data_IF_653018804974
#
_entry.id   IF_653018804974
#
_cell.length_a   1.000
_cell.length_b   1.000
_cell.length_c   1.000
_cell.angle_alpha   90.00
_cell.angle_beta   90.00
_cell.angle_gamma   90.00
#
_symmetry.space_group_name_H-M   'P 1'
#
loop_
_entity.id
_entity.type
_entity.pdbx_description
1 polymer ?
#
# COMPACT_ATOMS: atom_id res chain seq x y z
N UNK A 1 -13.08 6.34 -10.55
CA UNK A 1 -12.81 7.66 -10.25
C UNK A 1 -11.62 8.16 -11.49
N UNK A 2 -12.77 9.33 -11.86
CA UNK A 2 -12.02 10.27 -12.23
C UNK A 2 -11.48 11.68 -12.09
N UNK A 3 -10.22 12.06 -12.54
CA UNK A 3 -10.30 13.54 -12.45
C UNK A 3 -10.53 14.17 -13.65
N UNK A 4 -10.58 15.10 -13.47
CA UNK A 4 -11.56 15.69 -14.71
C UNK A 4 -9.93 16.71 -15.46
N UNK A 5 -8.86 16.63 -14.78
CA UNK A 5 -7.83 17.27 -15.11
C UNK A 5 -6.13 16.00 -14.98
N UNK A 6 -5.59 16.16 -15.69
CA UNK A 6 -4.69 15.20 -15.77
C UNK A 6 -3.95 15.61 -14.28
N UNK A 7 -3.30 14.71 -13.85
CA UNK A 7 -2.93 14.55 -12.63
C UNK A 7 -2.99 15.15 -11.01
N UNK A 8 -4.47 15.73 -11.44
CA UNK A 8 -5.20 16.15 -10.09
C UNK A 8 -5.79 14.64 -9.20
N UNK A 9 -5.24 14.41 -7.61
CA UNK A 9 -5.83 13.82 -6.95
C UNK A 9 -7.27 13.64 -6.24
N UNK A 10 -8.19 12.38 -7.10
CA UNK A 10 -9.53 13.10 -6.71
C UNK A 10 -9.74 12.51 -4.80
N UNK A 11 -8.60 11.90 -4.69
CA UNK A 11 -8.49 10.72 -2.98
C UNK A 11 -7.39 11.28 -2.94
N UNK A 12 -6.95 11.87 -1.52
CA UNK A 12 -5.54 12.38 -0.91
C UNK A 12 -5.59 11.02 0.37
N UNK A 13 -4.42 11.25 0.05
CA UNK A 13 -4.02 9.79 1.21
C UNK A 13 -3.38 10.56 2.65
N UNK A 14 -4.41 10.21 3.94
CA UNK A 14 -3.90 10.82 5.14
C UNK A 14 -2.87 10.75 5.60
N UNK A 15 -1.68 10.12 5.55
CA UNK A 15 -0.38 10.06 5.41
C UNK A 15 -0.05 10.17 3.63
N UNK A 16 0.32 11.67 3.29
CA UNK A 16 0.86 12.14 2.38
C UNK A 16 2.08 10.71 1.81
N UNK A 17 2.95 9.86 2.49
CA UNK A 17 3.78 8.84 2.04
C UNK A 17 2.99 7.70 1.56
N UNK A 18 1.99 7.03 1.94
CA UNK A 18 0.99 6.32 1.41
C UNK A 18 0.08 6.89 -0.12
N UNK A 19 0.27 8.17 -0.65
CA UNK A 19 -0.29 8.49 -1.68
C UNK A 19 -0.05 7.68 -3.41
N UNK A 20 1.34 7.24 -3.26
CA UNK A 20 1.13 6.14 -4.36
C UNK A 20 0.97 4.49 -4.23
N UNK A 21 0.49 4.45 -3.13
CA UNK A 21 0.61 3.16 -2.89
C UNK A 21 -1.25 3.22 -3.43
N UNK A 22 -2.30 4.35 -3.36
CA UNK A 22 -3.69 4.39 -3.73
C UNK A 22 -4.34 4.44 -5.67
N UNK A 23 -5.04 3.45 -5.82
CA UNK A 23 -5.47 3.11 -6.54
C UNK A 23 -5.15 2.33 -7.67
N UNK A 24 -3.59 1.60 -7.19
CA UNK A 24 -3.19 0.90 -8.29
C UNK A 24 -2.23 -0.34 -8.08
N UNK A 25 -3.13 -1.27 -7.39
CA UNK A 25 -2.49 -2.19 -7.09
C UNK A 25 -1.64 -3.28 -7.83
N UNK A 26 -0.93 -3.84 -7.56
CA UNK A 26 0.55 -4.40 -9.04
C UNK A 26 -0.34 -6.00 -9.06
N UNK A 27 -0.60 -6.59 -7.35
CA UNK A 27 -1.53 -7.19 -7.12
C UNK A 27 -2.53 -7.01 -6.68
N UNK A 28 -3.56 -8.20 -7.05
CA UNK A 28 -4.54 -8.02 -5.21
C UNK A 28 -3.52 -8.08 -3.94
N UNK A 29 -4.45 -6.89 -3.70
CA UNK A 29 -3.89 -7.00 -2.10
C UNK A 29 -4.43 -7.54 -1.17
N UNK A 30 -3.49 -7.82 -0.41
CA UNK A 30 -4.35 -8.78 0.87
C UNK A 30 -5.62 -7.70 1.73
N UNK A 31 -5.78 -6.68 1.88
CA UNK A 31 -6.71 -6.06 2.18
C UNK A 31 -7.95 -5.95 1.63
N UNK A 32 -7.67 -5.90 0.23
CA UNK A 32 -9.10 -6.41 -0.73
C UNK A 32 -9.17 -7.33 -0.65
N UNK A 33 -8.66 -8.27 -0.75
CA UNK A 33 -8.85 -10.03 -0.34
C UNK A 33 -9.64 -10.19 0.94
N UNK A 34 -9.17 -9.99 1.82
CA UNK A 34 -9.90 -9.75 3.60
C UNK A 34 -10.67 -9.06 3.37
N UNK A 35 -11.37 -7.70 3.36
CA UNK A 35 -12.86 -7.09 3.19
C UNK A 35 -13.78 -8.24 2.31
N UNK A 36 -12.98 -8.74 1.04
CA UNK A 36 -14.23 -9.76 0.35
C UNK A 36 -14.85 -10.46 1.18
N UNK A 37 -13.59 -11.44 1.43
CA UNK A 37 -13.76 -12.63 2.51
C UNK A 37 -14.98 -12.66 3.48
N UNK A 38 -14.58 -11.54 4.62
CA UNK A 38 -15.14 -10.85 5.46
C UNK A 38 -16.87 -10.58 4.94
N UNK A 39 -17.07 -9.75 3.91
CA UNK A 39 -18.70 -9.45 3.53
C UNK A 39 -19.32 -10.04 3.03
N UNK A 40 -19.17 -11.14 2.40
CA UNK A 40 -19.32 -12.84 2.21
C UNK A 40 -19.11 -14.07 3.13
N UNK A 41 -19.03 -13.64 4.39
CA UNK A 41 -18.29 -14.66 4.73
C UNK A 41 -17.56 -15.66 4.85
N UNK A 42 -16.90 -15.35 4.21
CA UNK A 42 -15.55 -16.78 2.95
C UNK A 42 -15.12 -16.87 4.47
N UNK A 43 -14.69 -16.52 5.53
CA UNK A 43 -13.90 -17.12 6.76
C UNK A 43 -14.70 -18.33 7.57
N UNK A 44 -15.72 -18.09 7.46
CA UNK A 44 -16.74 -18.98 7.98
C UNK A 44 -16.72 -20.40 8.15
N UNK A 45 -16.24 -20.93 6.83
CA UNK A 45 -15.86 -22.04 5.91
C UNK A 45 -14.73 -23.00 6.86
N UNK A 46 -13.94 -21.96 8.01
CA UNK A 46 -12.71 -22.21 8.42
C UNK A 46 -12.66 -22.22 10.12
N UNK A 47 -14.07 -21.74 10.53
CA UNK A 47 -14.46 -21.43 12.11
C UNK A 47 -13.85 -22.97 12.70
N UNK A 48 -13.84 -23.97 12.54
CA UNK A 48 -13.68 -25.10 13.21
C UNK A 48 -11.98 -25.69 12.81
N UNK A 49 -11.41 -25.43 12.30
CA UNK A 49 -10.44 -25.49 11.34
C UNK A 49 -8.89 -26.05 12.64
N UNK A 50 -9.32 -24.96 13.39
CA UNK A 50 -8.15 -24.72 14.48
C UNK A 50 -7.25 -24.26 14.03
N UNK A 51 -6.95 -23.90 13.24
CA UNK A 51 -5.62 -23.27 12.35
C UNK A 51 -5.51 -21.55 13.17
N UNK A 52 -4.28 -21.20 13.13
CA UNK A 52 -3.92 -20.13 14.08
C UNK A 52 -2.81 -19.23 12.80
N UNK A 53 -3.00 -18.21 12.62
CA UNK A 53 -2.86 -17.31 11.66
C UNK A 53 -2.07 -15.98 12.48
N UNK A 54 -0.93 -15.52 12.32
CA UNK A 54 -0.24 -14.76 12.65
C UNK A 54 0.16 -13.61 11.82
N UNK A 55 0.16 -12.21 12.30
CA UNK A 55 0.65 -11.16 11.80
C UNK A 55 -0.95 -10.82 10.78
N UNK A 56 -1.63 -10.59 11.72
CA UNK A 56 -3.54 -10.77 10.91
C UNK A 56 -3.49 -11.29 10.12
N UNK A 57 -3.12 -12.73 9.72
CA UNK A 57 -3.32 -13.65 8.35
C UNK A 57 -4.59 -14.26 8.69
N UNK A 58 -5.19 -14.70 8.18
CA UNK A 58 -6.15 -15.10 8.26
C UNK A 58 -6.31 -16.42 7.37
N UNK A 59 -7.23 -17.87 7.97
CA UNK A 59 -7.51 -19.44 7.42
C UNK A 59 -7.69 -18.75 5.89
N UNK A 60 -7.52 -19.74 5.13
CA UNK A 60 -7.11 -19.79 3.81
C UNK A 60 -9.06 -20.49 3.49
N UNK A 61 -10.17 -20.12 3.00
CA UNK A 61 -11.12 -20.10 2.81
C UNK A 61 -11.05 -21.41 1.87
N UNK A 62 -10.55 -21.09 1.06
CA UNK A 62 -10.62 -22.99 0.17
C UNK A 62 -9.55 -24.00 0.74
N UNK A 63 -9.27 -23.59 1.32
CA UNK A 63 -7.80 -24.64 2.26
C UNK A 63 -7.67 -24.64 3.55
N UNK A 64 -8.19 -24.69 4.94
CA UNK A 64 -8.31 -24.06 6.07
C UNK A 64 -7.08 -24.62 6.84
N UNK A 65 -5.98 -25.77 6.24
CA UNK A 65 -4.92 -26.43 6.40
C UNK A 65 -3.83 -24.85 6.20
N UNK A 66 -3.99 -24.06 6.03
CA UNK A 66 -3.26 -22.83 5.26
C UNK A 66 -3.30 -21.30 5.36
N UNK A 67 -2.96 -20.51 6.02
CA UNK A 67 -3.50 -18.65 6.27
C UNK A 67 -3.12 -18.58 4.72
N UNK A 68 -3.80 -17.59 4.10
CA UNK A 68 -4.14 -16.17 3.50
C UNK A 68 -2.93 -15.13 4.80
N UNK A 69 -2.01 -14.67 4.15
CA UNK A 69 -0.90 -13.86 4.85
C UNK A 69 -0.59 -12.24 3.85
N UNK A 70 -0.61 -11.50 4.87
CA UNK A 70 -0.47 -9.90 4.25
C UNK A 70 0.75 -10.21 3.84
N UNK A 71 1.15 -9.05 2.95
CA UNK A 71 2.23 -8.42 1.73
C UNK A 71 2.95 -8.37 2.97
N UNK A 72 4.48 -9.55 2.58
CA UNK A 72 5.64 -9.48 3.12
C UNK A 72 5.98 -10.36 4.12
N UNK A 73 4.68 -11.31 4.35
CA UNK A 73 4.65 -12.57 5.54
C UNK A 73 3.82 -13.67 4.59
N UNK A 74 4.54 -14.90 5.26
CA UNK A 74 4.65 -16.35 4.42
C UNK A 74 4.64 -17.50 5.13
N UNK A 75 4.73 -18.48 4.72
CA UNK A 75 4.55 -19.93 5.63
C UNK A 75 3.16 -20.30 5.79
N UNK A 76 3.01 -21.33 6.57
CA UNK A 76 1.34 -22.12 6.82
C UNK A 76 0.82 -21.04 7.18
N UNK A 77 0.86 -20.66 8.01
CA UNK A 77 0.59 -19.49 9.36
C UNK A 77 0.89 -18.33 9.46
N UNK A 78 1.59 -17.74 8.15
CA UNK A 78 2.28 -16.01 8.34
C UNK A 78 3.22 -15.75 8.96
N UNK A 79 3.80 -16.51 9.80
CA UNK A 79 5.02 -16.29 10.77
C UNK A 79 6.04 -15.88 10.26
N UNK A 80 6.08 -16.36 9.32
CA UNK A 80 7.35 -16.04 8.14
C UNK A 80 7.95 -15.23 7.08
N UNK A 81 8.83 -14.93 6.93
CA UNK A 81 9.16 -13.73 5.36
C UNK A 81 8.39 -14.61 4.47
N UNK A 82 7.53 -13.74 3.89
CA UNK A 82 7.04 -13.62 2.45
C UNK A 82 8.59 -14.34 1.30
N UNK A 83 8.68 -15.57 1.00
CA UNK A 83 9.51 -16.50 -0.12
C UNK A 83 9.95 -15.08 -1.12
N UNK A 84 10.79 -15.23 -1.59
CA UNK A 84 10.93 -14.38 -3.22
C UNK A 84 10.24 -15.36 -4.23
N UNK A 85 9.75 -14.68 -5.63
CA UNK A 85 9.32 -15.49 -6.32
C UNK A 85 10.00 -15.53 -7.79
N UNK A 86 9.42 -16.38 -8.15
CA UNK A 86 9.86 -16.56 -9.48
C UNK A 86 11.65 -17.14 -9.82
N UNK A 87 11.27 -18.18 -8.48
CA UNK A 87 12.86 -18.82 -8.22
C UNK A 87 13.90 -17.80 -7.74
N UNK A 88 13.79 -16.62 -7.83
CA UNK A 88 14.62 -15.70 -7.17
C UNK A 88 15.35 -16.63 -5.58
N UNK A 89 16.85 -16.46 -5.90
CA UNK A 89 17.26 -16.41 -4.22
C UNK A 89 18.14 -14.92 -3.46
N UNK A 90 16.64 -14.36 -2.95
CA UNK A 90 16.74 -12.93 -2.35
C UNK A 90 15.62 -12.74 -1.21
N UNK A 91 16.22 -11.82 -0.70
CA UNK A 91 15.08 -11.49 0.65
C UNK A 91 16.09 -12.31 1.73
N UNK A 92 15.80 -11.33 3.14
CA UNK A 92 17.01 -11.66 4.87
C UNK A 92 16.01 -11.41 5.58
N UNK A 93 16.09 -12.08 7.00
CA UNK A 93 15.76 -11.55 8.05
C UNK A 93 17.19 -11.06 8.79
N UNK A 94 16.49 -9.37 8.82
CA UNK A 94 18.13 -9.14 9.65
C UNK A 94 17.96 -8.32 10.97
N UNK A 95 18.89 -8.15 12.30
CA UNK A 95 18.36 -7.62 13.15
C UNK A 95 19.08 -6.11 13.17
N UNK A 96 17.83 -5.52 13.66
CA UNK A 96 18.57 -3.76 13.81
C UNK A 96 19.21 -3.97 15.10
N UNK A 97 20.32 -3.06 15.40
CA UNK A 97 21.45 -2.48 16.15
C UNK A 97 20.90 -1.14 16.79
N UNK A 98 21.72 -0.50 17.42
CA UNK A 98 21.19 0.61 17.75
C UNK A 98 21.71 1.84 17.27
N UNK A 99 22.81 1.33 16.60
CA UNK A 99 23.35 2.61 15.41
C UNK A 99 23.12 1.92 14.24
N UNK A 100 23.12 2.92 13.27
CA UNK A 100 22.76 3.09 11.61
C UNK A 100 22.99 2.00 10.74
N UNK A 101 22.88 0.96 10.91
CA UNK A 101 23.22 0.12 9.90
C UNK A 101 23.06 0.42 8.25
N UNK A 102 23.13 -0.10 7.24
CA UNK A 102 22.78 0.04 5.62
C UNK A 102 22.49 -1.57 5.33
N UNK A 103 21.18 -1.23 4.71
CA UNK A 103 21.23 -2.55 3.61
C UNK A 103 21.18 -1.94 1.94
N UNK A 104 22.03 -2.34 1.33
CA UNK A 104 22.45 -2.35 0.13
C UNK A 104 22.04 -3.74 -0.92
N UNK A 105 21.35 -3.62 -1.70
CA UNK A 105 20.86 -4.32 -2.92
C UNK A 105 21.07 -4.25 -3.96
N UNK A 106 21.56 -4.90 -4.54
CA UNK A 106 22.01 -4.78 -6.31
C UNK A 106 21.44 -6.15 -7.16
N UNK A 107 20.98 -5.99 -8.33
CA UNK A 107 21.20 -6.71 -9.36
C UNK A 107 20.22 -8.45 -9.20
N UNK A 108 19.28 -8.21 -7.75
CA UNK A 108 19.26 -9.86 -7.79
C UNK A 108 17.43 -9.64 -7.64
N UNK A 109 16.80 -8.25 -7.38
CA UNK A 109 15.45 -8.18 -7.60
C UNK A 109 14.77 -7.57 -9.15
N UNK A 110 14.34 -9.02 -9.88
CA UNK A 110 14.08 -9.11 -11.15
C UNK A 110 14.23 -10.01 -11.81
N UNK A 111 14.22 -9.54 -13.55
CA UNK A 111 14.52 -10.91 -14.68
C UNK A 111 15.38 -10.47 -15.13
N UNK A 112 15.68 -8.80 -15.33
CA UNK A 112 17.05 -7.89 -16.13
C UNK A 112 16.55 -7.99 -17.44
N UNK A 113 14.99 -7.90 -17.55
CA UNK A 113 14.63 -7.67 -18.75
C UNK A 113 14.34 -6.68 -19.71
N UNK A 114 14.80 -6.66 -20.88
CA UNK A 114 14.95 -5.10 -21.44
C UNK A 114 13.39 -5.02 -21.86
N UNK A 115 12.24 -6.20 -21.70
CA UNK A 115 10.70 -5.66 -22.28
C UNK A 115 10.25 -6.06 -20.68
N UNK A 116 9.11 -5.37 -20.73
CA UNK A 116 8.11 -5.63 -19.65
C UNK A 116 6.62 -6.71 -20.05
N UNK A 117 6.18 -7.80 -19.28
CA UNK A 117 5.55 -8.39 -20.41
C UNK A 117 4.34 -8.10 -19.46
N UNK A 118 3.02 -8.28 -20.08
CA UNK A 118 1.41 -7.96 -19.30
C UNK A 118 1.18 -8.55 -18.17
N UNK A 119 2.32 -10.12 -17.91
CA UNK A 119 1.88 -10.76 -16.75
C UNK A 119 3.16 -10.29 -15.81
N UNK A 120 4.24 -10.43 -16.41
CA UNK A 120 5.42 -9.72 -15.15
C UNK A 120 4.59 -8.01 -14.08
N UNK A 121 3.98 -7.06 -14.73
CA UNK A 121 3.18 -6.46 -14.72
C UNK A 121 1.83 -6.19 -13.20
N UNK A 122 1.31 -7.74 -13.67
CA UNK A 122 0.30 -8.44 -12.97
C UNK A 122 0.93 -9.34 -11.52
N UNK A 123 2.45 -9.52 -11.97
CA UNK A 123 2.82 -10.39 -11.26
C UNK A 123 4.87 -10.43 -11.26
N UNK A 124 5.38 -9.07 -10.61
CA UNK A 124 6.30 -8.81 -10.61
C UNK A 124 7.29 -9.56 -9.78
N UNK A 125 8.54 -9.64 -9.78
CA UNK A 125 9.52 -10.54 -9.08
C UNK A 125 9.57 -9.25 -8.23
N UNK A 126 9.75 -10.36 -7.09
CA UNK A 126 9.97 -9.68 -5.57
C UNK A 126 10.93 -10.43 -4.69
N UNK A 127 11.29 -9.49 -3.49
CA UNK A 127 12.47 -10.11 -2.49
C UNK A 127 12.03 -9.34 -1.29
N UNK A 128 11.67 -9.98 -0.61
CA UNK A 128 11.42 -9.71 1.00
C UNK A 128 12.26 -9.73 2.03
N UNK A 129 12.40 -8.53 2.69
CA UNK A 129 13.32 -8.48 3.78
C UNK A 129 12.50 -7.90 5.08
N UNK A 130 12.88 -8.82 6.33
CA UNK A 130 12.12 -8.63 7.97
C UNK A 130 13.56 -7.59 8.35
N UNK A 131 13.48 -6.55 9.07
CA UNK A 131 14.09 -5.79 9.87
C UNK A 131 13.31 -5.94 11.08
N UNK A 132 14.09 -6.89 11.91
CA UNK A 132 13.67 -6.87 13.74
C UNK A 132 14.40 -6.27 14.50
N UNK A 133 13.53 -5.97 15.46
CA UNK A 133 14.28 -5.60 16.77
C UNK A 133 13.44 -6.16 17.73
N UNK A 134 14.23 -6.37 19.01
CA UNK A 134 13.83 -6.62 20.05
C UNK A 134 11.86 -6.09 20.46
N UNK A 135 11.60 -6.62 21.46
CA UNK A 135 10.36 -6.05 22.16
C UNK A 135 10.74 -4.54 22.81
N UNK A 136 9.82 -3.79 22.65
CA UNK A 136 9.87 -2.37 23.48
C UNK A 136 10.86 -1.37 22.46
N UNK A 137 11.32 -1.46 21.47
CA UNK A 137 11.83 -1.02 20.28
C UNK A 137 11.01 -1.07 19.07
N UNK A 138 11.57 0.08 18.56
CA UNK A 138 11.04 0.79 16.79
C UNK A 138 12.18 0.75 15.88
N UNK A 139 11.70 0.70 15.22
CA UNK A 139 13.03 1.06 14.16
C UNK A 139 12.72 2.04 12.93
N UNK A 140 13.94 3.24 13.07
CA UNK A 140 13.69 4.27 12.60
C UNK A 140 14.22 3.72 11.18
N UNK A 141 14.04 4.52 9.97
CA UNK A 141 14.24 4.09 8.50
C UNK A 141 14.66 5.27 7.70
N UNK A 142 15.64 5.32 6.74
CA UNK A 142 15.32 5.90 5.54
C UNK A 142 15.75 5.24 4.52
N UNK A 143 15.52 5.55 3.15
CA UNK A 143 15.83 5.14 1.96
C UNK A 143 16.82 6.15 1.41
N UNK A 144 17.89 5.44 0.70
CA UNK A 144 19.14 6.64 0.46
C UNK A 144 18.63 6.53 -0.92
N UNK A 145 18.05 5.34 -1.47
CA UNK A 145 18.52 5.06 -3.11
C UNK A 145 17.21 4.55 -3.38
N UNK A 146 16.93 4.17 -4.37
CA UNK A 146 16.10 3.12 -5.45
C UNK A 146 16.29 3.52 -6.84
N UNK A 147 15.93 2.12 -7.66
CA UNK A 147 16.10 2.21 -8.89
C UNK A 147 16.62 1.42 -9.80
N UNK A 148 16.75 1.55 -11.19
CA UNK A 148 17.78 0.67 -12.06
C UNK A 148 19.25 0.99 -12.39
N UNK A 149 19.80 0.21 -12.66
CA UNK A 149 20.88 0.24 -13.59
C UNK A 149 21.54 1.78 -14.44
N UNK A 150 22.54 2.16 -14.06
CA UNK A 150 22.45 3.18 -14.86
C UNK A 150 21.38 4.55 -14.65
N UNK A 151 20.38 4.56 -14.13
CA UNK A 151 19.80 5.80 -14.59
C UNK A 151 19.88 7.10 -14.19
N UNK A 152 19.39 7.80 -15.03
CA UNK A 152 19.82 9.53 -15.02
C UNK A 152 18.86 9.98 -14.14
N UNK A 153 17.64 9.74 -14.74
CA UNK A 153 16.10 10.09 -14.13
C UNK A 153 15.56 9.07 -13.26
N UNK A 154 14.20 9.94 -12.95
CA UNK A 154 13.37 8.77 -12.13
C UNK A 154 12.43 8.00 -12.61
N UNK A 155 12.83 6.68 -13.27
CA UNK A 155 12.29 5.84 -14.71
C UNK A 155 11.19 5.00 -13.95
N UNK A 156 11.60 4.71 -12.92
CA UNK A 156 10.37 4.06 -11.82
C UNK A 156 9.16 4.88 -11.54
N UNK A 157 9.32 6.09 -11.51
CA UNK A 157 8.27 7.09 -11.49
C UNK A 157 7.32 7.50 -12.95
N UNK A 158 6.28 5.78 -12.20
CA UNK A 158 5.34 5.85 -13.55
C UNK A 158 4.13 5.57 -12.80
N UNK A 159 2.63 6.10 -13.91
CA UNK A 159 1.44 5.90 -12.77
C UNK A 159 1.30 4.52 -11.99
N UNK A 160 1.27 5.11 -10.78
CA UNK A 160 1.25 4.13 -9.73
C UNK A 160 2.37 2.18 -8.97
N UNK A 161 3.53 3.62 -9.68
CA UNK A 161 4.72 2.68 -9.39
C UNK A 161 4.97 1.37 -10.16
N UNK A 162 4.51 0.97 -11.18
CA UNK A 162 3.89 -0.31 -11.88
C UNK A 162 5.04 -0.94 -12.05
N UNK A 163 6.18 -0.36 -12.38
CA UNK A 163 7.02 -1.12 -13.00
C UNK A 163 8.13 -1.76 -11.98
N UNK A 164 8.33 -1.10 -10.68
CA UNK A 164 9.33 -1.20 -9.86
C UNK A 164 9.42 -0.33 -8.57
N UNK A 165 9.88 -0.79 -7.70
CA UNK A 165 10.31 0.09 -6.85
C UNK A 165 10.33 -0.40 -5.43
N UNK A 166 10.49 0.32 -4.04
CA UNK A 166 10.15 -0.47 -2.62
C UNK A 166 8.62 -0.49 -2.41
N UNK A 167 8.30 -1.83 -1.43
CA UNK A 167 7.03 -0.84 -0.57
C UNK A 167 7.41 -1.40 0.78
N UNK A 168 7.34 -0.64 1.83
CA UNK A 168 7.87 -0.48 3.23
C UNK A 168 6.55 -0.65 3.68
N UNK A 169 6.11 -1.36 4.62
CA UNK A 169 5.17 -1.89 5.51
C UNK A 169 5.97 -2.06 7.27
N UNK A 170 5.09 -1.14 8.38
CA UNK A 170 5.37 -1.42 9.74
C UNK A 170 5.16 0.26 10.31
N UNK A 171 4.33 1.04 9.58
CA UNK A 171 4.13 1.97 9.93
C UNK A 171 3.19 2.40 10.55
N UNK A 172 1.92 1.51 10.32
CA UNK A 172 0.89 0.84 10.12
C UNK A 172 1.01 0.06 11.53
N UNK A 173 -0.51 0.38 12.49
CA UNK A 173 -0.42 -1.13 13.53
C UNK A 173 -1.25 -2.20 12.88
N UNK A 174 -1.48 -2.34 11.79
CA UNK A 174 -2.48 -3.25 11.26
C UNK A 174 -1.55 -3.52 9.61
N UNK A 175 -1.19 -5.17 9.80
CA UNK A 175 -0.56 -5.59 8.37
C UNK A 175 -1.42 -5.80 6.86
N UNK A 176 -2.95 -5.37 7.70
CA UNK A 176 -3.92 -5.71 6.69
C UNK A 176 -3.86 -4.54 5.44
N UNK A 177 -3.37 -3.11 5.93
CA UNK A 177 -3.04 -2.72 4.90
C UNK A 177 -1.85 -2.65 4.06
N UNK A 178 -1.59 -2.74 2.49
CA UNK A 178 -0.78 -3.10 1.71
C UNK A 178 0.43 -1.48 2.05
N UNK A 179 1.77 -1.94 2.14
CA UNK A 179 2.92 -1.09 2.23
C UNK A 179 2.95 0.21 1.59
N UNK A 180 3.17 1.26 1.78
CA UNK A 180 4.05 2.44 1.18
C UNK A 180 5.10 2.44 0.17
N UNK A 181 4.14 3.15 -1.07
CA UNK A 181 4.80 2.48 -2.36
C UNK A 181 5.96 3.60 -2.64
N UNK A 182 7.27 2.93 -2.56
CA UNK A 182 8.34 3.94 -2.65
C UNK A 182 8.89 3.96 -4.55
N UNK A 183 8.57 4.79 -5.70
CA UNK A 183 8.94 4.69 -6.55
C UNK A 183 9.29 6.57 -7.17
N UNK A 184 8.99 7.28 -6.31
CA UNK A 184 9.92 8.61 -6.76
C UNK A 184 10.68 9.11 -5.56
N UNK A 185 11.64 9.85 -6.31
CA UNK A 185 12.58 10.29 -5.55
C UNK A 185 12.10 11.58 -4.56
N UNK A 186 11.35 11.92 -4.31
CA UNK A 186 11.14 12.94 -3.32
C UNK A 186 10.72 12.30 -2.59
N UNK A 187 10.60 10.98 -1.80
CA UNK A 187 10.59 9.77 -1.05
C UNK A 187 11.63 9.67 -0.59
N UNK A 188 12.75 9.86 -1.47
CA UNK A 188 14.15 9.34 -0.71
C UNK A 188 14.75 10.38 0.82
N UNK A 189 15.55 9.96 1.61
CA UNK A 189 16.54 10.30 2.59
C UNK A 189 15.45 11.54 3.70
N UNK A 190 13.99 10.17 3.98
CA UNK A 190 12.61 10.69 4.46
C UNK A 190 12.79 9.66 5.78
N UNK A 191 13.75 10.22 6.66
CA UNK A 191 13.46 9.39 8.28
C UNK A 191 12.26 8.99 8.38
N UNK A 192 11.67 7.69 8.70
CA UNK A 192 10.64 7.60 8.75
C UNK A 192 10.56 6.25 9.90
N UNK A 193 9.70 5.90 10.86
CA UNK A 193 9.91 4.93 12.30
C UNK A 193 8.45 3.92 12.16
N UNK A 194 8.62 2.91 12.38
CA UNK A 194 7.75 1.85 12.76
C UNK A 194 7.06 1.97 13.92
N UNK A 195 6.00 1.87 13.90
CA UNK A 195 5.02 1.36 15.32
C UNK A 195 5.11 0.36 16.17
N UNK A 196 5.65 -1.25 15.67
CA UNK A 196 5.87 -2.18 15.82
C UNK A 196 7.50 -2.50 15.62
N UNK A 197 8.33 -3.29 16.29
CA UNK A 197 9.53 -3.96 16.30
C UNK A 197 9.90 -4.62 15.06
N UNK A 198 8.93 -4.80 14.16
CA UNK A 198 9.05 -5.26 12.95
C UNK A 198 9.42 -4.64 11.65
N UNK A 199 9.94 -4.12 10.58
CA UNK A 199 10.27 -3.42 9.50
C UNK A 199 10.05 -4.27 8.46
N UNK A 200 8.85 -4.17 7.46
CA UNK A 200 8.93 -5.19 5.72
C UNK A 200 9.22 -4.33 4.63
N UNK A 201 10.47 -4.16 4.11
CA UNK A 201 10.95 -3.99 3.34
C UNK A 201 10.90 -5.19 1.67
N UNK A 202 10.01 -5.06 0.66
CA UNK A 202 9.23 -5.42 -0.54
C UNK A 202 10.00 -4.79 -1.39
N UNK A 203 11.23 -4.95 -1.92
CA UNK A 203 11.75 -4.85 -3.10
C UNK A 203 11.05 -5.34 -4.42
N UNK A 204 10.45 -4.95 -6.04
CA UNK A 204 9.84 -5.62 -6.79
C UNK A 204 10.40 -4.78 -8.08
N UNK A 205 10.41 -5.56 -9.15
CA UNK A 205 10.07 -5.13 -10.54
C UNK A 205 9.95 -5.71 -11.40
N UNK A 206 8.77 -5.24 -12.62
CA UNK A 206 8.31 -6.12 -13.51
C UNK A 206 9.04 -6.02 -14.72
N UNK A 207 10.56 -5.34 -14.57
CA UNK A 207 11.15 -5.10 -16.04
C UNK A 207 12.33 -5.22 -15.96
N UNK A 208 13.41 -4.53 -15.42
CA UNK A 208 14.71 -4.43 -14.67
C UNK A 208 15.17 -5.37 -13.73
N UNK A 209 16.26 -5.06 -12.89
CA UNK A 209 16.34 -4.82 -11.15
C UNK A 209 16.25 -3.89 -10.94
N UNK A 210 15.42 -4.34 -9.82
CA UNK A 210 15.82 -3.33 -8.26
C UNK A 210 17.39 -2.87 -8.24
N UNK A 211 17.30 -2.30 -7.45
CA UNK A 211 18.36 -1.42 -6.93
C UNK A 211 18.47 -0.83 -5.88
N UNK A 212 18.36 -0.86 -4.58
CA UNK A 212 18.12 0.06 -3.75
C UNK A 212 19.33 0.09 -1.92
N UNK A 213 19.40 1.08 -1.83
CA UNK A 213 19.65 1.06 -0.39
C UNK A 213 18.87 2.12 0.47
N UNK A 214 19.13 1.62 1.95
CA UNK A 214 18.58 1.96 2.83
C UNK A 214 19.58 1.94 4.49
N UNK A 215 19.11 2.49 5.47
CA UNK A 215 19.25 2.78 6.04
C UNK A 215 18.72 2.87 7.18
N UNK A 216 18.69 1.59 8.45
CA UNK A 216 17.74 1.47 9.87
C UNK A 216 18.82 1.16 10.77
N UNK A 217 17.85 1.80 11.91
CA UNK A 217 18.54 1.49 13.48
C UNK A 217 17.37 0.77 14.33
N UNK A 218 17.22 0.07 15.24
CA UNK A 218 16.37 0.15 17.03
C UNK A 218 16.53 1.77 17.52
N UNK A 219 15.37 1.72 18.26
CA UNK A 219 15.50 2.55 19.15
C UNK A 219 14.18 2.48 20.13
N UNK A 220 14.69 3.17 21.34
CA UNK A 220 13.52 2.97 22.25
C UNK A 220 11.93 3.60 22.11
N UNK A 221 10.70 2.51 22.00
CA UNK A 221 9.53 2.96 21.69
C UNK A 221 8.88 4.22 22.38
N UNK A 222 9.94 4.26 23.92
CA UNK A 222 9.39 4.97 24.56
C UNK A 222 10.18 6.68 24.33
N UNK A 223 10.77 6.63 23.35
CA UNK A 223 11.66 8.25 23.08
C UNK A 223 10.96 8.45 21.75
N UNK A 224 10.26 7.89 21.19
CA UNK A 224 9.16 8.48 20.43
C UNK A 224 7.72 9.73 20.70
N UNK A 225 8.28 10.85 20.07
CA UNK A 225 7.17 11.70 20.66
C UNK A 225 6.57 11.96 19.04
N UNK A 226 5.43 10.73 19.28
CA UNK A 226 4.46 10.77 18.25
C UNK A 226 4.26 12.21 17.65
N UNK A 227 4.47 12.61 16.22
CA UNK A 227 3.65 14.11 15.89
C UNK A 227 2.10 14.23 16.31
N UNK A 228 1.82 14.75 17.19
CA UNK A 228 0.27 14.90 16.96
C UNK A 228 0.03 15.53 15.87
N UNK A 229 -1.44 15.59 15.79
CA UNK A 229 -1.63 14.87 13.86
C UNK A 229 -1.88 16.74 13.82
N UNK A 230 -0.53 17.21 13.04
CA UNK A 230 -0.77 18.77 12.93
C UNK A 230 -2.07 18.98 11.91
N UNK A 231 -2.87 20.39 13.06
CA UNK A 231 -3.86 20.93 11.94
C UNK A 231 -3.67 20.90 10.64
N UNK A 232 -5.11 20.99 10.06
CA UNK A 232 -5.23 20.59 8.38
C UNK A 232 -4.19 21.83 7.81
N UNK A 233 -3.35 21.50 7.04
CA UNK A 233 -2.35 22.04 5.89
C UNK A 233 -3.26 23.02 4.97
N UNK A 234 -2.72 24.92 5.37
CA UNK A 234 -3.32 25.34 4.77
C UNK A 234 -3.41 25.09 3.20
N UNK A 235 -4.35 25.17 2.23
CA UNK A 235 -4.23 25.17 0.94
C UNK A 235 -3.82 26.54 0.16
N UNK A 236 -2.51 25.76 0.00
CA UNK A 236 -1.61 27.13 -1.29
C UNK A 236 -2.19 27.38 -2.30
N UNK A 237 -3.09 28.56 -2.37
CA UNK A 237 -3.21 28.97 -3.78
C UNK A 237 -3.70 27.71 -4.69
N UNK A 238 -4.37 27.86 -4.91
CA UNK A 238 -5.08 26.77 -6.69
C UNK A 238 -5.26 27.20 -7.58
N UNK A 239 -4.60 27.97 -8.61
CA UNK A 239 -4.39 28.99 -9.68
C UNK A 239 -5.13 28.17 -10.83
N UNK A 240 -6.23 27.33 -10.17
CA UNK A 240 -6.79 26.47 -11.46
C UNK A 240 -8.30 26.78 -11.00
N UNK A 241 -8.79 26.96 -9.87
CA UNK A 241 -10.31 27.01 -9.61
C UNK A 241 -11.11 27.52 -10.90
N UNK A 242 -11.05 28.50 -12.07
CA UNK A 242 -12.03 29.01 -12.95
C UNK A 242 -12.18 27.71 -14.11
N UNK A 243 -11.34 26.98 -14.31
CA UNK A 243 -11.44 26.22 -14.94
C UNK A 243 -12.22 24.88 -14.21
N UNK A 244 -12.04 24.06 -12.94
CA UNK A 244 -12.50 23.05 -12.48
C UNK A 244 -13.88 23.77 -12.34
N UNK A 245 -14.58 24.42 -12.00
CA UNK A 245 -16.05 24.79 -12.09
C UNK A 245 -17.02 24.71 -13.25
N UNK A 246 -16.21 25.01 -14.97
CA UNK A 246 -16.33 24.82 -15.73
C UNK A 246 -16.83 23.54 -16.55
N UNK A 247 -15.64 22.92 -16.26
CA UNK A 247 -15.89 21.04 -15.75
C UNK A 247 -16.76 20.17 -15.04
N UNK A 248 -17.14 20.87 -14.06
CA UNK A 248 -17.94 19.88 -13.40
C UNK A 248 -19.78 20.30 -13.76
N UNK A 249 -19.84 21.43 -14.18
CA UNK A 249 -20.80 21.98 -14.54
C UNK A 249 -21.05 21.34 -15.80
N UNK A 250 -20.33 20.77 -17.28
CA UNK A 250 -20.30 20.10 -18.03
C UNK A 250 -20.65 18.55 -17.45
N UNK A 251 -19.67 18.27 -16.87
CA UNK A 251 -19.98 16.87 -16.13
C UNK A 251 -21.64 16.37 -16.19
N UNK A 252 -22.24 17.86 -14.94
CA UNK A 252 -23.33 17.26 -14.18
C UNK A 252 -24.22 17.06 -15.58
N UNK A 253 -24.29 17.70 -16.46
CA UNK A 253 -25.18 17.86 -17.71
C UNK A 253 -25.39 16.45 -18.42
N UNK A 254 -24.42 15.25 -17.93
CA UNK A 254 -24.32 14.24 -18.56
C UNK A 254 -24.57 12.92 -17.81
N UNK A 255 -25.24 13.25 -16.18
CA UNK A 255 -25.33 12.30 -15.28
C UNK A 255 -26.74 11.72 -15.97
N UNK A 256 -28.02 12.73 -16.34
CA UNK A 256 -29.26 11.99 -16.66
C UNK A 256 -29.56 11.04 -17.96
N UNK A 257 -28.08 11.15 -18.63
CA UNK A 257 -27.85 10.54 -19.70
C UNK A 257 -27.28 8.85 -19.16
N UNK A 258 -26.50 8.89 -18.28
CA UNK A 258 -25.62 7.43 -17.29
C UNK A 258 -26.98 7.04 -16.31
N UNK A 259 -28.11 7.86 -15.92
CA UNK A 259 -29.11 7.38 -15.39
C UNK A 259 -30.04 6.38 -15.99
N UNK A 260 -30.19 6.58 -17.36
CA UNK A 260 -31.11 6.14 -18.28
C UNK A 260 -30.41 4.79 -18.80
N UNK A 261 -29.02 4.74 -18.79
CA UNK A 261 -28.74 3.94 -19.08
C UNK A 261 -28.72 2.66 -18.07
N UNK A 262 -28.50 2.66 -16.69
CA UNK A 262 -29.02 1.92 -15.98
C UNK A 262 -30.04 1.06 -15.61
N UNK A 263 -29.46 -0.37 -15.41
CA UNK A 263 -30.92 -1.21 -15.12
C UNK A 263 -30.83 -1.99 -14.04
N UNK A 264 -32.05 -1.57 -13.16
CA UNK A 264 -32.18 -2.08 -11.62
C UNK A 264 -31.76 -3.16 -11.60
N UNK A 265 -30.86 -3.42 -10.52
CA UNK A 265 -30.66 -5.18 -10.36
C UNK A 265 -31.85 -5.86 -9.67
N UNK A 266 -32.30 -6.64 -10.26
CA UNK A 266 -33.24 -7.61 -9.49
C UNK A 266 -33.04 -8.20 -7.86
N UNK A 267 -33.11 -7.65 -6.58
CA UNK A 267 -32.50 -8.64 -5.54
C UNK A 267 -32.93 -7.15 -4.38
N UNK A 268 -32.35 -8.26 -2.89
CA UNK A 268 -31.88 -7.01 -1.77
C UNK A 268 -30.87 -6.45 -2.20
N UNK A 269 -30.95 -5.22 -2.48
CA UNK A 269 -29.41 -4.25 -2.73
C UNK A 269 -28.75 -4.55 -1.31
N UNK A 270 -27.67 -4.40 -1.23
CA UNK A 270 -26.81 -4.48 -0.47
C UNK A 270 -26.53 -2.73 0.36
N UNK A 271 -26.07 -2.66 1.32
CA UNK A 271 -26.25 -1.21 1.89
C UNK A 271 -25.41 -0.56 0.89
N UNK A 272 -26.35 0.65 0.89
CA UNK A 272 -25.40 1.98 -0.32
C UNK A 272 -23.97 2.18 0.77
N UNK A 273 -23.03 3.04 -0.04
CA UNK A 273 -21.68 3.52 0.71
C UNK A 273 -22.43 4.67 1.76
N UNK A 274 -23.46 5.05 1.75
CA UNK A 274 -23.92 6.19 2.39
C UNK A 274 -24.28 5.48 3.68
N UNK A 275 -25.54 4.63 3.77
CA UNK A 275 -25.76 3.43 4.60
C UNK A 275 -24.48 2.59 5.46
N UNK A 276 -23.59 2.25 4.49
CA UNK A 276 -22.46 1.92 5.61
C UNK A 276 -21.31 2.94 5.94
N UNK A 277 -21.18 4.44 5.91
CA UNK A 277 -20.46 5.12 6.30
C UNK A 277 -21.94 5.38 7.98
N UNK A 278 -22.46 5.69 7.59
CA UNK A 278 -23.57 6.05 8.55
C UNK A 278 -23.76 4.62 9.95
N UNK A 279 -23.93 3.61 9.21
CA UNK A 279 -23.65 2.22 10.61
C UNK A 279 -22.73 2.73 11.40
N UNK A 280 -21.58 2.51 10.54
CA UNK A 280 -20.18 2.94 10.82
C UNK A 280 -20.02 4.01 11.93
N UNK A 281 -20.68 4.77 11.86
CA UNK A 281 -21.19 6.59 12.68
C UNK A 281 -20.51 7.29 11.54
N UNK A 282 -19.52 7.55 10.45
CA UNK A 282 -19.66 8.24 9.36
C UNK A 282 -19.93 9.21 8.80
N UNK A 283 -20.44 10.08 8.72
CA UNK A 283 -20.97 11.34 8.34
C UNK A 283 -20.64 11.91 7.22
N UNK A 284 -21.06 12.14 5.94
CA UNK A 284 -20.80 12.02 4.48
C UNK A 284 -20.78 13.38 4.10
N UNK A 285 -19.94 14.45 4.50
CA UNK A 285 -20.27 16.03 4.10
C UNK A 285 -19.87 16.23 2.91
N UNK A 286 -20.17 17.16 1.77
CA UNK A 286 -19.49 17.43 0.74
C UNK A 286 -19.36 18.78 0.88
N UNK A 287 -18.10 19.05 1.33
CA UNK A 287 -17.55 20.69 0.59
C UNK A 287 -16.45 20.63 -0.30
N UNK A 288 -17.11 22.07 -1.08
CA UNK A 288 -16.03 22.37 -2.24
C UNK A 288 -16.46 21.83 -3.58
N UNK A 289 -17.11 20.14 -3.05
CA UNK A 289 -17.49 19.47 -4.10
C UNK A 289 -16.39 18.27 -3.73
N UNK A 290 -15.89 17.75 -2.94
CA UNK A 290 -15.33 16.33 -1.94
C UNK A 290 -15.89 16.20 -1.09
N UNK A 291 -15.68 14.69 -1.00
CA UNK A 291 -16.80 14.06 -0.37
C UNK A 291 -15.38 14.04 1.13
N UNK A 292 -16.26 14.32 2.31
CA UNK A 292 -15.08 14.54 3.98
C UNK A 292 -16.15 13.71 4.39
N UNK A 293 -15.56 12.23 5.52
CA UNK A 293 -16.09 11.72 6.10
C UNK A 293 -15.71 12.20 7.64
N UNK A 294 -16.92 12.46 8.47
CA UNK A 294 -16.13 13.33 9.77
C UNK A 294 -17.01 12.26 10.32
N UNK A 295 -16.60 12.16 11.58
CA UNK A 295 -17.20 10.96 12.81
C UNK A 295 -18.74 12.14 13.36
#
# INVERSE_FOLDING_TARGET
MFSAIEDDAVIVAQNVDYQMSLGGAIRTVFGDVYEMNNLYSCYDRCKDSGMVCHNEGMPHPRNCSVCQCPSGFGGNDCSEREAPSHGLTCGETLRAQAYWQALEVSGVVGGGNNKTSRKLTYNPHHCTWHIRAPEGKVIEHDVIFFGVKDQKNDILRRKMCRYGGLKINGQERTWISEGMKLCCSDQLKKIRTTVSNVLVVEAYNSWQYTYFKMNYKMVDAAEIKIPQATSPLSYASVSHLPKKLERIDTNRAYIPELQKSMRAIPGYLPPNIPEINAAAGLVEIVLDGDIVLTP
#
